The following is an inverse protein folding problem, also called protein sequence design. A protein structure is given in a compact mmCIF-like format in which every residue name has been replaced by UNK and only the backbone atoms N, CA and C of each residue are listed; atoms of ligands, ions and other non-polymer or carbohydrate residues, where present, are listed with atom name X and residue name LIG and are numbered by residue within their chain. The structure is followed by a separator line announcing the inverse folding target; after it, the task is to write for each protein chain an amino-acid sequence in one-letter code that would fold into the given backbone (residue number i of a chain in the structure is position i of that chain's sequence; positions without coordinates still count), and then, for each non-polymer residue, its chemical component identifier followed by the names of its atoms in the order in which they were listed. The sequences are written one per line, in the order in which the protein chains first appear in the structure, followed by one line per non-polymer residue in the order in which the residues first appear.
data_IF_149002445499
#
_entry.id   IF_149002445499
#
_cell.length_a   1.000
_cell.length_b   1.000
_cell.length_c   1.000
_cell.angle_alpha   90.00
_cell.angle_beta   90.00
_cell.angle_gamma   90.00
#
_symmetry.space_group_name_H-M   'P 1'
#
loop_
_entity.id
_entity.type
_entity.pdbx_description
1 polymer ?
#
# COMPACT_ATOMS: atom_id res chain seq x y z
N UNK A 1 -23.44 -25.38 25.71
CA UNK A 1 -22.49 -24.37 26.41
C UNK A 1 -22.88 -23.05 25.90
N UNK A 2 -24.10 -22.61 26.94
CA UNK A 2 -24.80 -21.25 26.23
C UNK A 2 -23.44 -19.71 26.40
N UNK A 3 -23.07 -19.07 25.14
CA UNK A 3 -22.34 -18.27 25.17
C UNK A 3 -23.41 -16.96 25.58
N UNK A 4 -22.78 -16.31 26.82
CA UNK A 4 -23.30 -15.23 27.47
C UNK A 4 -23.51 -14.02 26.53
N UNK A 5 -24.33 -13.00 25.95
CA UNK A 5 -23.71 -11.87 25.56
C UNK A 5 -23.28 -10.62 26.42
N UNK A 6 -22.24 -10.23 26.16
CA UNK A 6 -21.66 -9.23 27.53
C UNK A 6 -22.16 -7.98 27.07
N UNK A 7 -23.29 -6.69 28.08
CA UNK A 7 -24.03 -6.00 27.60
C UNK A 7 -23.18 -4.99 27.57
N UNK A 8 -24.28 -3.84 26.30
CA UNK A 8 -23.77 -3.06 25.38
C UNK A 8 -23.23 -1.47 26.35
N UNK A 9 -21.90 -1.40 26.08
CA UNK A 9 -21.24 -0.40 27.14
C UNK A 9 -20.74 1.05 25.71
N UNK A 10 -20.78 2.56 25.17
CA UNK A 10 -20.92 3.16 24.47
C UNK A 10 -19.28 2.52 23.73
N UNK A 11 -18.40 2.19 24.84
CA UNK A 11 -16.72 2.12 24.21
C UNK A 11 -16.96 0.40 23.62
N UNK A 12 -17.00 0.23 22.81
CA UNK A 12 -16.40 -1.62 22.36
C UNK A 12 -14.62 -1.36 22.15
N UNK A 13 -13.97 -2.32 22.94
CA UNK A 13 -12.68 -2.61 22.99
C UNK A 13 -12.61 -3.12 21.78
N UNK A 14 -11.66 -3.06 20.93
CA UNK A 14 -10.97 -3.78 19.82
C UNK A 14 -10.17 -5.17 20.19
N UNK A 15 -10.79 -5.59 21.31
CA UNK A 15 -10.08 -6.32 21.79
C UNK A 15 -10.62 -8.04 21.19
N UNK A 16 -11.88 -8.64 20.40
CA UNK A 16 -11.91 -9.50 19.63
C UNK A 16 -12.70 -9.24 18.55
N UNK A 17 -12.03 -9.02 17.17
CA UNK A 17 -12.49 -9.18 15.85
C UNK A 17 -12.35 -11.01 15.83
N UNK A 18 -13.63 -11.69 15.93
CA UNK A 18 -13.16 -13.20 15.88
C UNK A 18 -12.46 -13.42 14.22
N UNK A 19 -11.63 -14.24 14.93
CA UNK A 19 -10.09 -14.81 14.15
C UNK A 19 -11.07 -15.88 13.00
N UNK A 20 -11.21 -15.56 12.18
CA UNK A 20 -11.29 -16.88 10.80
C UNK A 20 -11.78 -15.97 9.53
N UNK A 21 -11.82 -14.51 9.39
CA UNK A 21 -12.25 -14.30 7.72
C UNK A 21 -11.43 -12.72 7.19
N UNK A 22 -10.53 -12.25 8.09
CA UNK A 22 -9.86 -10.69 7.56
C UNK A 22 -8.95 -10.70 6.54
N UNK A 23 -8.05 -11.61 6.02
CA UNK A 23 -6.87 -11.75 5.33
C UNK A 23 -7.93 -11.76 4.06
N UNK A 24 -8.73 -12.31 3.73
CA UNK A 24 -9.44 -11.62 2.37
C UNK A 24 -9.56 -10.43 2.22
N UNK A 25 -9.55 -9.54 2.80
CA UNK A 25 -9.91 -8.05 2.78
C UNK A 25 -8.57 -7.48 1.93
N UNK A 26 -7.52 -7.69 2.78
CA UNK A 26 -5.86 -7.64 2.19
C UNK A 26 -5.70 -8.25 0.95
N UNK A 27 -5.69 -9.36 0.55
CA UNK A 27 -5.21 -10.68 0.06
C UNK A 27 -4.13 -9.85 -1.77
N UNK A 28 -4.92 -8.48 -2.16
CA UNK A 28 -4.61 -8.33 -3.38
C UNK A 28 -3.61 -7.46 -2.69
N UNK A 29 -3.66 -6.52 -1.92
CA UNK A 29 -2.10 -5.38 -1.42
C UNK A 29 -1.29 -6.70 -0.54
N UNK A 30 -1.55 -7.30 0.00
CA UNK A 30 -0.31 -8.03 0.53
C UNK A 30 -0.11 -9.23 -0.59
N UNK A 31 -0.46 -9.67 -1.75
CA UNK A 31 0.13 -10.16 -2.94
C UNK A 31 1.07 -9.05 -4.24
N UNK A 32 0.45 -7.72 -3.88
CA UNK A 32 1.12 -6.85 -4.30
C UNK A 32 2.67 -6.26 -3.55
N UNK A 33 2.72 -6.56 -2.45
CA UNK A 33 4.18 -6.52 -1.91
C UNK A 33 4.62 -7.73 -2.02
N UNK A 34 4.37 -8.98 -1.81
CA UNK A 34 4.63 -10.18 -2.00
C UNK A 34 5.35 -10.13 -3.51
N UNK A 35 5.02 -9.30 -4.42
CA UNK A 35 5.34 -9.28 -5.84
C UNK A 35 6.28 -8.03 -6.10
N UNK A 36 6.75 -7.14 -5.03
CA UNK A 36 7.42 -6.09 -5.52
C UNK A 36 8.66 -5.81 -5.95
N UNK A 37 9.22 -6.93 -6.19
CA UNK A 37 10.34 -6.87 -7.24
C UNK A 37 9.51 -7.05 -8.77
N UNK A 38 8.66 -7.59 -9.19
CA UNK A 38 7.78 -7.46 -10.23
C UNK A 38 7.51 -6.24 -10.53
N UNK A 39 6.67 -5.66 -9.76
CA UNK A 39 6.30 -4.28 -9.80
C UNK A 39 7.26 -3.52 -10.36
N UNK A 40 8.79 -3.12 -9.40
CA UNK A 40 9.56 -2.40 -10.05
C UNK A 40 10.07 -2.87 -11.32
N UNK A 41 10.48 -4.18 -11.56
CA UNK A 41 10.75 -4.39 -12.51
C UNK A 41 9.79 -3.23 -14.09
N UNK A 42 8.50 -3.95 -14.03
CA UNK A 42 7.54 -3.74 -14.49
C UNK A 42 7.22 -2.03 -15.32
N UNK A 43 7.24 -1.40 -13.74
CA UNK A 43 7.61 -0.12 -13.93
C UNK A 43 8.73 0.39 -14.20
N UNK A 44 9.72 0.04 -14.29
CA UNK A 44 11.38 0.32 -14.95
C UNK A 44 11.01 0.36 -16.50
N UNK A 45 10.13 -0.50 -17.07
CA UNK A 45 10.42 -1.63 -18.13
C UNK A 45 9.46 -0.12 -18.83
N UNK A 46 8.15 0.04 -17.46
CA UNK A 46 7.37 0.58 -18.38
C UNK A 46 7.34 2.52 -18.92
N UNK A 47 8.09 2.77 -17.88
CA UNK A 47 8.74 3.87 -17.83
C UNK A 47 9.93 3.87 -19.28
N UNK A 48 10.84 2.98 -19.06
CA UNK A 48 11.47 3.45 -20.58
C UNK A 48 10.95 2.88 -21.51
N UNK A 49 9.80 2.49 -22.09
CA UNK A 49 9.26 2.41 -23.05
C UNK A 49 8.35 3.56 -23.45
N UNK A 50 7.50 4.06 -22.04
CA UNK A 50 7.24 5.19 -22.32
C UNK A 50 7.80 6.70 -22.81
N UNK A 51 9.40 6.39 -22.52
CA UNK A 51 10.65 7.77 -23.12
C UNK A 51 10.70 7.06 -24.74
N UNK A 52 11.23 6.08 -24.37
CA UNK A 52 11.35 5.75 -25.91
C UNK A 52 10.06 6.28 -27.05
N UNK A 53 9.29 5.84 -26.83
CA UNK A 53 7.86 6.37 -27.76
C UNK A 53 7.80 7.58 -27.31
N UNK A 54 8.76 9.22 -26.74
CA UNK A 54 8.29 10.57 -26.28
C UNK A 54 8.46 10.64 -27.69
N UNK A 55 8.54 10.47 -29.08
CA UNK A 55 7.87 11.20 -30.70
C UNK A 55 7.11 11.05 -30.81
N UNK A 56 6.27 10.08 -30.31
CA UNK A 56 4.65 9.25 -30.49
C UNK A 56 3.76 10.35 -29.80
N UNK A 57 4.16 10.38 -28.13
CA UNK A 57 3.70 11.61 -27.63
C UNK A 57 3.50 13.05 -27.94
N UNK A 58 4.93 13.53 -28.21
CA UNK A 58 5.08 14.79 -29.17
C UNK A 58 4.10 15.08 -29.91
N UNK A 59 3.55 14.06 -30.78
CA UNK A 59 2.70 13.61 -32.36
C UNK A 59 1.11 14.32 -31.99
N UNK A 60 0.77 13.12 -30.65
CA UNK A 60 -0.65 13.18 -30.07
C UNK A 60 -0.77 14.23 -29.48
N UNK A 61 -0.12 14.69 -28.37
CA UNK A 61 -0.35 16.05 -27.84
C UNK A 61 -0.32 15.31 -26.14
N UNK A 62 0.12 15.71 -24.87
CA UNK A 62 0.56 15.30 -23.98
C UNK A 62 -0.85 15.66 -23.44
N UNK A 63 -1.46 16.63 -23.21
CA UNK A 63 -2.74 17.16 -23.07
C UNK A 63 -3.97 15.98 -22.99
N UNK A 64 -3.74 15.85 -24.20
CA UNK A 64 -5.28 14.57 -24.70
C UNK A 64 -4.82 13.33 -23.58
N UNK A 65 -3.58 12.69 -23.84
CA UNK A 65 -3.60 11.38 -23.18
C UNK A 65 -3.61 11.53 -21.38
N UNK A 66 -3.66 12.46 -20.83
CA UNK A 66 -3.26 12.65 -19.59
C UNK A 66 -5.01 12.04 -18.99
N UNK A 67 -5.64 12.54 -19.27
CA UNK A 67 -6.86 11.76 -18.56
C UNK A 67 -7.30 10.84 -18.73
N UNK A 68 -7.18 9.76 -20.08
CA UNK A 68 -7.02 8.51 -19.81
C UNK A 68 -6.18 7.91 -19.05
N UNK A 69 -4.94 8.33 -19.03
CA UNK A 69 -3.60 7.67 -18.05
C UNK A 69 -4.55 8.04 -16.54
N UNK A 70 -4.66 8.92 -15.89
CA UNK A 70 -5.25 9.55 -14.87
C UNK A 70 -5.79 8.52 -14.41
N UNK A 71 -7.16 8.03 -15.26
CA UNK A 71 -8.09 7.08 -14.83
C UNK A 71 -7.21 5.59 -15.03
N UNK A 72 -6.87 4.82 -15.81
CA UNK A 72 -6.31 4.03 -15.86
C UNK A 72 -5.72 3.73 -14.31
N UNK A 73 -4.40 4.62 -13.95
CA UNK A 73 -3.62 4.87 -13.48
C UNK A 73 -4.77 4.78 -11.65
N UNK A 74 -5.74 5.62 -11.72
CA UNK A 74 -6.24 5.55 -10.57
C UNK A 74 -7.46 3.83 -9.97
N UNK A 75 -7.38 3.58 -11.34
CA UNK A 75 -8.25 2.21 -10.97
C UNK A 75 -7.23 0.97 -10.94
N UNK A 76 -5.98 1.07 -11.62
CA UNK A 76 -5.23 -0.32 -11.20
C UNK A 76 -4.60 0.55 -9.52
N UNK A 77 -4.27 1.53 -9.41
CA UNK A 77 -3.37 1.92 -8.13
C UNK A 77 -4.86 1.59 -6.54
N UNK A 78 -5.85 1.50 -6.81
CA UNK A 78 -6.58 1.49 -6.50
C UNK A 78 -7.14 0.14 -5.91
N UNK A 79 -6.82 -0.80 -7.14
CA UNK A 79 -7.25 -2.21 -6.84
C UNK A 79 -6.13 -2.89 -6.48
N UNK A 80 -4.87 -2.83 -6.73
CA UNK A 80 -3.64 -3.25 -6.52
C UNK A 80 -3.42 -3.02 -4.97
N UNK A 81 -3.24 -1.72 -4.56
CA UNK A 81 -2.29 -1.25 -3.45
C UNK A 81 -3.27 -0.28 -2.96
N UNK A 82 -4.84 -0.54 -2.53
CA UNK A 82 -5.89 0.10 -2.03
C UNK A 82 -5.61 1.58 -1.61
N UNK A 83 -5.10 2.35 -3.11
CA UNK A 83 -4.00 3.59 -2.94
C UNK A 83 -4.97 5.04 -2.86
N UNK A 84 -5.16 5.79 -1.93
CA UNK A 84 -6.06 6.69 -1.61
C UNK A 84 -5.82 7.94 -2.41
N UNK A 85 -5.04 7.72 -3.77
CA UNK A 85 -4.30 9.22 -4.44
C UNK A 85 -4.18 10.58 -4.03
N UNK A 86 -3.60 10.18 -2.53
CA UNK A 86 -2.71 11.53 -2.19
C UNK A 86 -1.75 12.71 -2.84
N UNK A 87 -1.51 12.29 -4.32
CA UNK A 87 -0.69 12.77 -5.07
C UNK A 87 0.61 13.03 -5.01
N UNK A 88 1.15 12.47 -3.77
CA UNK A 88 2.40 12.08 -3.47
C UNK A 88 2.83 10.47 -3.23
N UNK A 89 3.15 9.91 -4.33
CA UNK A 89 3.17 8.64 -4.04
C UNK A 89 4.09 7.72 -3.90
N UNK A 90 4.72 7.47 -2.57
CA UNK A 90 5.64 6.72 -2.36
C UNK A 90 5.91 4.94 -2.26
N UNK A 91 5.18 4.24 -3.79
CA UNK A 91 5.23 3.11 -3.59
C UNK A 91 6.28 2.08 -3.62
N UNK A 92 7.31 3.13 -4.80
CA UNK A 92 8.59 2.79 -5.23
C UNK A 92 10.06 2.48 -4.24
N UNK A 93 9.36 3.29 -2.97
CA UNK A 93 9.80 3.49 -1.90
C UNK A 93 9.73 2.44 -1.00
N UNK A 94 8.29 2.24 -0.72
CA UNK A 94 7.65 1.50 0.27
C UNK A 94 7.11 0.05 0.23
N UNK A 95 7.64 -0.39 -1.04
CA UNK A 95 7.78 -2.02 -1.41
C UNK A 95 6.08 -2.58 -1.80
N UNK A 96 5.71 -1.71 -2.39
CA UNK A 96 4.41 -1.63 -2.92
C UNK A 96 3.04 -1.65 -1.93
N UNK A 97 3.72 -0.83 -0.79
CA UNK A 97 3.10 -0.82 0.50
C UNK A 97 2.71 0.68 0.73
N UNK A 98 1.28 1.08 0.64
CA UNK A 98 0.93 2.54 0.58
C UNK A 98 0.64 2.88 2.08
N UNK A 99 1.57 4.06 2.32
CA UNK A 99 1.25 4.59 3.79
C UNK A 99 0.31 4.75 4.37
N UNK A 100 -0.32 5.57 3.26
CA UNK A 100 -1.69 6.34 3.43
C UNK A 100 -2.80 5.42 3.89
N UNK A 101 -2.43 3.86 4.31
CA UNK A 101 -3.23 2.55 4.88
C UNK A 101 -3.52 2.58 6.24
N UNK A 102 -2.19 3.73 6.83
CA UNK A 102 -2.36 2.91 8.33
C UNK A 102 -3.42 3.77 9.15
N UNK A 103 -3.97 3.44 9.72
CA UNK A 103 -4.95 3.58 10.63
C UNK A 103 -4.92 5.13 11.18
N UNK A 104 -3.87 4.96 11.82
CA UNK A 104 -3.09 6.08 11.97
C UNK A 104 -2.72 7.54 11.59
N UNK A 105 -2.66 7.21 9.89
CA UNK A 105 -2.35 8.23 9.24
C UNK A 105 -0.98 8.69 8.54
N UNK A 106 0.09 7.95 9.29
CA UNK A 106 1.28 8.23 9.27
C UNK A 106 2.11 8.00 8.04
N UNK A 107 2.97 8.84 7.27
CA UNK A 107 3.21 8.82 6.17
C UNK A 107 4.89 9.23 6.14
N UNK A 108 5.16 9.50 7.07
CA UNK A 108 6.49 9.82 7.30
C UNK A 108 7.51 8.50 7.85
N UNK A 109 7.05 7.80 8.46
CA UNK A 109 7.44 6.32 8.95
C UNK A 109 6.92 5.92 10.07
N UNK A 110 7.43 4.50 10.58
CA UNK A 110 6.82 3.46 10.95
C UNK A 110 6.25 4.06 12.86
N UNK A 111 5.36 3.94 13.46
CA UNK A 111 4.92 4.67 14.59
C UNK A 111 5.24 3.75 15.73
N UNK A 112 6.30 2.94 15.65
CA UNK A 112 6.06 1.76 17.05
C UNK A 112 4.97 0.80 17.42
N UNK A 113 3.97 1.53 17.04
CA UNK A 113 2.84 0.80 17.32
C UNK A 113 2.46 -0.50 16.26
N UNK A 114 3.25 -1.82 16.30
CA UNK A 114 3.64 -3.02 15.98
C UNK A 114 3.38 -4.41 17.03
N UNK A 115 2.28 -5.04 17.04
CA UNK A 115 2.18 -6.40 17.82
C UNK A 115 3.33 -7.18 17.52
N UNK A 116 3.09 -8.12 18.36
CA UNK A 116 4.54 -9.34 18.18
C UNK A 116 4.26 -10.19 16.83
N UNK A 117 2.87 -9.92 16.58
CA UNK A 117 2.84 -10.80 15.44
C UNK A 117 2.56 -10.25 13.91
N UNK A 118 3.15 -9.29 13.95
CA UNK A 118 3.70 -8.34 12.50
C UNK A 118 2.26 -7.45 12.19
N UNK A 119 1.34 -6.94 13.43
CA UNK A 119 -0.42 -6.70 13.23
C UNK A 119 -0.29 -5.40 13.81
N UNK A 120 -1.09 -4.44 13.35
CA UNK A 120 -1.07 -2.86 13.64
C UNK A 120 -1.84 -3.10 15.18
N UNK A 121 -1.33 -1.70 16.23
CA UNK A 121 -1.62 -1.97 17.24
C UNK A 121 -3.20 -1.23 17.16
N UNK A 122 -3.61 -0.67 16.87
CA UNK A 122 -4.82 -0.24 16.45
C UNK A 122 -5.93 -1.11 15.45
N UNK A 123 -5.59 -1.61 14.93
CA UNK A 123 -6.01 -2.63 14.09
C UNK A 123 -5.67 -3.99 14.28
N UNK A 124 -6.13 -4.73 15.22
CA UNK A 124 -5.68 -6.43 15.25
C UNK A 124 -5.79 -7.03 14.24
N UNK A 125 -6.48 -6.97 12.94
CA UNK A 125 -6.67 -7.52 12.25
C UNK A 125 -5.93 -7.49 10.94
N UNK A 126 -5.43 -6.37 10.99
CA UNK A 126 -4.67 -5.36 9.93
C UNK A 126 -3.14 -5.86 9.91
N UNK A 127 -2.68 -6.21 9.11
CA UNK A 127 -0.79 -6.42 9.39
C UNK A 127 -0.49 -5.32 9.18
N UNK A 128 0.76 -4.82 9.67
CA UNK A 128 1.10 -3.27 9.75
C UNK A 128 1.90 -2.77 8.28
N UNK A 129 1.02 -1.39 8.16
CA UNK A 129 1.84 -1.53 6.50
C UNK A 129 2.91 -0.89 6.49
N UNK A 130 3.69 -0.35 7.39
CA UNK A 130 5.38 -0.08 7.61
C UNK A 130 5.69 -1.48 7.58
N UNK A 131 5.66 -2.55 8.34
CA UNK A 131 6.07 -3.95 8.34
C UNK A 131 6.04 -4.29 7.27
N UNK A 132 4.90 -4.32 6.06
CA UNK A 132 4.77 -5.05 4.95
C UNK A 132 5.61 -4.21 3.80
N UNK A 133 5.89 -2.87 4.44
CA UNK A 133 6.82 -2.13 3.44
C UNK A 133 8.29 -2.15 3.45
N UNK A 134 8.49 -2.20 4.78
CA UNK A 134 9.86 -3.23 4.66
C UNK A 134 10.23 -4.08 4.27
N UNK A 135 9.14 -5.37 4.47
CA UNK A 135 9.24 -6.27 3.95
C UNK A 135 9.25 -6.43 1.84
N UNK A 136 8.60 -5.47 1.86
CA UNK A 136 8.49 -5.31 0.24
C UNK A 136 9.78 -4.71 0.11
N UNK A 137 10.03 -3.84 0.70
CA UNK A 137 11.42 -3.20 0.00
C UNK A 137 13.04 -4.16 -0.72
N UNK A 138 12.64 -4.97 0.68
CA UNK A 138 14.00 -6.30 0.66
C UNK A 138 13.60 -7.23 -0.36
N UNK A 139 12.52 -6.66 -1.13
CA UNK A 139 12.75 -7.51 -2.61
C UNK A 139 12.83 -6.97 -3.60
N UNK A 140 12.94 -5.38 -3.27
CA UNK A 140 13.16 -4.79 -4.51
C UNK A 140 14.94 -4.63 -4.73
N UNK A 141 15.26 -4.48 -5.56
CA UNK A 141 16.87 -4.14 -6.39
C UNK A 141 17.00 -2.27 -4.93
N UNK A 142 15.94 -1.51 -5.38
CA UNK A 142 16.38 0.02 -4.68
C UNK A 142 15.81 0.10 -2.83
N UNK A 143 15.53 -1.52 -2.39
CA UNK A 143 14.79 -1.68 -1.28
C UNK A 143 15.42 -0.62 -0.48
N UNK A 144 16.71 0.26 -0.47
CA UNK A 144 17.17 1.08 0.69
C UNK A 144 16.37 2.44 0.34
N UNK A 145 15.77 2.60 -0.82
CA UNK A 145 15.18 4.22 -0.98
C UNK A 145 13.79 4.16 0.41
N UNK A 146 13.60 3.44 0.95
CA UNK A 146 12.63 2.99 1.94
C UNK A 146 13.30 4.47 3.32
N UNK A 147 14.31 4.11 3.43
CA UNK A 147 15.24 4.98 4.76
C UNK A 147 14.70 6.67 3.87
N UNK A 148 14.97 6.85 2.82
CA UNK A 148 14.35 8.28 2.24
C UNK A 148 13.18 9.12 2.50
N UNK A 149 12.09 8.16 2.53
CA UNK A 149 10.92 8.44 2.92
C UNK A 149 10.42 9.17 4.03
N UNK A 150 11.65 8.79 4.72
CA UNK A 150 11.38 10.17 5.97
C UNK A 150 12.20 11.27 5.90
N UNK A 151 11.48 12.16 5.03
CA UNK A 151 12.02 13.63 5.13
C UNK A 151 10.79 14.46 5.75
N UNK A 152 10.97 14.78 6.54
CA UNK A 152 9.27 15.78 7.23
C UNK A 152 9.24 17.05 6.00
#
# INVERSE_FOLDING_TARGET
MLKKRAPDTAYKPSGVSGVGRARARYSIRLWSVRNARFFEWFYAQFADTLLKLHWFWKAVGYGRAERPVKAVEKVAKRFLFDCRMCGQCALSSTGMSCPMNCPKGLRNGPCGGVRANGHCEVEPDMPCVWVQAWQGSRQMRKGDAILAVQKP
#
